data_IF_423460062755
#
_entry.id   IF_423460062755
#
_cell.length_a   1.000
_cell.length_b   1.000
_cell.length_c   1.000
_cell.angle_alpha   90.00
_cell.angle_beta   90.00
_cell.angle_gamma   90.00
#
_symmetry.space_group_name_H-M   'P 1'
#
loop_
_entity.id
_entity.type
_entity.pdbx_description
1 polymer ?
#
# COMPACT_ATOMS: atom_id res chain seq x y z
N UNK A 1 -3.96 -8.16 -7.34
CA UNK A 1 -2.55 -7.61 -7.32
C UNK A 1 -2.28 -6.28 -5.75
N UNK A 2 -1.15 -7.01 -5.15
CA UNK A 2 -0.88 -6.23 -4.02
C UNK A 2 -0.01 -4.83 -4.40
N UNK A 3 -0.14 -3.33 -4.12
CA UNK A 3 0.33 -2.40 -4.76
C UNK A 3 0.78 -1.82 -3.47
N UNK A 4 2.49 -1.54 -3.69
CA UNK A 4 3.13 -1.16 -2.67
C UNK A 4 2.70 0.77 -3.09
N UNK A 5 2.69 1.37 -1.54
CA UNK A 5 2.75 2.63 -1.84
C UNK A 5 4.02 3.34 -0.80
N UNK A 6 4.39 4.50 -0.91
CA UNK A 6 5.31 5.21 -0.10
C UNK A 6 4.46 6.42 0.48
N UNK A 7 4.22 6.18 1.58
CA UNK A 7 3.87 7.93 2.33
C UNK A 7 5.16 8.70 2.20
N UNK A 8 4.68 10.19 2.53
CA UNK A 8 5.95 11.05 2.57
C UNK A 8 6.91 11.71 3.57
N UNK A 9 6.15 10.60 4.90
CA UNK A 9 6.92 10.52 5.64
C UNK A 9 8.00 9.18 5.84
N UNK A 10 8.43 8.72 4.18
CA UNK A 10 9.24 7.57 4.14
C UNK A 10 8.75 5.90 4.29
N UNK A 11 7.56 6.08 5.02
CA UNK A 11 6.72 4.60 5.80
C UNK A 11 6.01 3.62 4.64
N UNK A 12 6.28 2.81 4.38
CA UNK A 12 5.57 1.88 3.27
C UNK A 12 4.48 1.08 4.10
N UNK A 13 3.33 1.37 2.48
CA UNK A 13 2.45 0.39 2.83
C UNK A 13 1.79 -0.33 1.98
N UNK A 14 0.87 -1.35 2.12
CA UNK A 14 0.75 -2.45 1.29
C UNK A 14 -0.49 -1.85 1.14
N UNK A 15 -1.28 -1.91 -0.30
CA UNK A 15 -2.41 -1.65 -0.30
C UNK A 15 -3.32 -2.71 -1.29
N UNK A 16 -4.38 -3.51 -0.52
CA UNK A 16 -5.19 -4.12 -1.34
C UNK A 16 -6.18 -3.67 -2.21
N UNK A 17 -6.44 -3.99 -3.22
CA UNK A 17 -7.21 -3.30 -4.06
C UNK A 17 -8.10 -4.54 -4.40
N UNK A 18 -9.71 -4.15 -4.59
CA UNK A 18 -11.00 -4.70 -5.59
C UNK A 18 -10.86 -5.07 -6.94
N UNK A 19 -11.31 -6.16 -7.55
CA UNK A 19 -11.84 -5.97 -9.09
C UNK A 19 -11.92 -4.64 -9.13
N UNK A 20 -12.65 -3.74 -8.93
CA UNK A 20 -13.13 -2.44 -9.50
C UNK A 20 -11.92 -1.69 -9.37
N UNK A 21 -10.53 -1.61 -8.66
CA UNK A 21 -9.56 -0.67 -8.27
C UNK A 21 -9.91 0.06 -6.98
N UNK A 22 -10.93 0.06 -6.11
CA UNK A 22 -11.47 0.22 -4.68
C UNK A 22 -10.47 -0.28 -3.57
N UNK A 23 -9.88 0.70 -2.90
CA UNK A 23 -9.16 -0.02 -1.76
C UNK A 23 -10.18 -0.57 -1.21
N UNK A 24 -9.32 -1.56 -0.36
CA UNK A 24 -10.38 -2.34 -0.06
C UNK A 24 -9.68 -3.10 1.49
N UNK A 25 -8.31 -2.47 1.88
CA UNK A 25 -7.75 -2.64 2.59
C UNK A 25 -6.40 -2.39 2.78
N UNK A 26 -5.69 -2.00 4.06
CA UNK A 26 -4.20 -1.38 3.87
C UNK A 26 -3.13 -2.68 5.06
N UNK A 27 -2.38 -2.44 4.59
CA UNK A 27 -1.26 -3.18 5.73
C UNK A 27 -0.02 -2.03 5.74
N UNK A 28 0.37 -2.11 6.89
CA UNK A 28 1.64 -1.22 7.66
C UNK A 28 1.24 -0.36 8.33
N UNK A 29 2.26 -0.25 9.39
CA UNK A 29 3.62 0.38 8.19
C UNK A 29 4.23 -0.89 8.53
N UNK A 30 5.00 -0.70 6.67
CA UNK A 30 5.76 -2.16 6.70
C UNK A 30 7.38 -1.70 6.34
N UNK A 31 8.39 -2.60 6.45
CA UNK A 31 9.79 -2.49 6.73
C UNK A 31 9.88 -3.22 5.07
N UNK A 32 11.09 -2.66 4.61
CA UNK A 32 11.13 -2.72 2.96
C UNK A 32 11.93 -4.27 3.23
N UNK A 33 12.53 -5.13 3.92
CA UNK A 33 12.49 -6.36 4.61
C UNK A 33 12.35 -6.91 4.53
N UNK A 34 10.63 -7.12 5.01
CA UNK A 34 9.47 -7.54 4.90
C UNK A 34 8.69 -7.58 3.81
N UNK A 35 8.85 -7.27 2.46
CA UNK A 35 8.39 -7.04 1.60
C UNK A 35 8.44 -8.36 0.77
N UNK A 36 9.62 -9.58 1.55
CA UNK A 36 9.66 -10.85 0.45
C UNK A 36 8.47 -11.83 1.15
N UNK A 37 8.18 -11.49 2.18
CA UNK A 37 7.58 -12.27 2.98
C UNK A 37 5.84 -12.22 2.82
N UNK A 38 5.46 -11.23 2.33
CA UNK A 38 3.98 -10.36 2.63
C UNK A 38 2.73 -10.97 2.19
N UNK A 39 2.97 -12.54 2.13
CA UNK A 39 1.86 -13.35 1.66
C UNK A 39 0.67 -13.25 2.73
N UNK A 40 1.11 -13.32 4.09
CA UNK A 40 0.38 -13.16 5.69
C UNK A 40 0.54 -11.89 6.26
N UNK A 41 0.02 -10.33 5.49
CA UNK A 41 0.07 -9.07 5.80
C UNK A 41 -1.15 -9.00 6.72
N UNK A 42 -1.75 -8.88 7.49
CA UNK A 42 -2.77 -8.91 7.95
C UNK A 42 -3.30 -7.17 7.76
N UNK A 43 -4.45 -6.98 6.42
CA UNK A 43 -4.92 -5.82 6.21
C UNK A 43 -6.54 -5.30 6.94
N UNK A 44 -6.09 -4.25 7.17
CA UNK A 44 -6.71 -3.37 7.63
C UNK A 44 -8.09 -2.78 6.98
N UNK A 45 -8.85 -3.09 6.45
CA UNK A 45 -10.02 -2.74 6.24
C UNK A 45 -10.97 -0.98 6.71
N UNK A 46 -10.22 -0.52 8.05
CA UNK A 46 -10.85 0.50 8.42
C UNK A 46 -9.76 1.94 7.81
N UNK A 47 -8.59 1.30 7.63
CA UNK A 47 -7.19 2.38 7.14
C UNK A 47 -7.71 2.33 5.56
N UNK A 48 -8.59 1.98 5.14
CA UNK A 48 -8.55 2.18 3.40
C UNK A 48 -9.34 3.56 2.96
N UNK A 49 -10.20 4.38 4.24
CA UNK A 49 -10.67 5.61 3.72
C UNK A 49 -9.49 6.51 3.97
N UNK A 50 -8.44 6.28 5.54
CA UNK A 50 -7.40 7.21 5.77
C UNK A 50 -6.84 6.99 4.30
N UNK A 51 -6.42 5.90 3.67
CA UNK A 51 -5.27 5.90 2.52
C UNK A 51 -6.21 6.29 1.30
N UNK A 52 -6.77 6.65 1.37
CA UNK A 52 -7.51 7.04 -0.19
C UNK A 52 -7.38 8.39 0.49
N UNK A 53 -7.85 8.99 1.58
CA UNK A 53 -7.96 10.87 1.88
C UNK A 53 -5.86 10.72 1.55
N UNK A 54 -5.11 10.28 2.06
CA UNK A 54 -3.73 10.36 2.07
C UNK A 54 -3.06 10.52 0.80
N UNK A 55 -3.86 9.92 -0.79
CA UNK A 55 -3.12 9.26 -1.65
C UNK A 55 -4.00 10.99 -2.63
N UNK A 56 -5.27 11.42 -1.95
CA UNK A 56 -6.12 12.64 -2.49
C UNK A 56 -5.21 13.42 -2.29
N UNK A 57 -4.53 13.68 -1.48
CA UNK A 57 -3.59 14.97 -1.18
C UNK A 57 -2.57 14.93 -1.23
N UNK A 58 -1.88 13.66 -2.18
CA UNK A 58 -0.64 13.59 -2.63
C UNK A 58 0.28 12.94 -1.97
N UNK A 59 -0.25 12.63 -0.38
CA UNK A 59 0.96 12.26 0.58
C UNK A 59 1.37 10.66 0.38
N UNK A 60 0.65 10.10 -0.53
CA UNK A 60 0.78 8.77 -0.70
C UNK A 60 0.85 8.58 -2.15
N UNK A 61 2.61 7.99 -2.19
CA UNK A 61 2.71 7.72 -3.98
C UNK A 61 2.85 6.29 -4.09
N UNK A 62 2.19 6.04 -5.54
CA UNK A 62 2.80 4.47 -5.36
C UNK A 62 3.96 4.03 -6.25
N UNK A 63 4.52 2.99 -5.43
CA UNK A 63 5.47 2.57 -5.81
C UNK A 63 5.41 1.96 -7.60
N UNK A 64 5.57 2.09 -8.34
CA UNK A 64 6.30 1.20 -10.05
C UNK A 64 7.29 0.52 -9.36
N UNK A 65 7.02 -1.42 -9.45
CA UNK A 65 7.49 -2.27 -9.58
C UNK A 65 8.08 -1.94 -11.24
N UNK A 66 9.87 -1.65 -10.85
CA UNK A 66 10.22 -1.46 -11.60
C UNK A 66 11.09 -2.61 -12.33
N UNK A 67 10.47 -3.17 -13.11
CA UNK A 67 10.84 -4.74 -13.62
C UNK A 67 11.84 -4.19 -14.53
N UNK A 68 13.32 -4.04 -14.18
CA UNK A 68 14.51 -4.50 -14.39
C UNK A 68 14.41 -5.91 -14.85
N UNK A 69 14.70 -5.02 -16.43
CA UNK A 69 14.54 -6.12 -18.03
C UNK A 69 16.43 -6.19 -17.90
#
# INVERSE_FOLDING_TARGET
MKIFWLHRNGTLYALKHDTFGRIVGVAGPLDWDDLRDSEDQEYHSELALWAEGEIERHAMQRMRATYTC
#
